data_IF_074210159360
#
_entry.id   IF_074210159360
#
_cell.length_a   1.000
_cell.length_b   1.000
_cell.length_c   1.000
_cell.angle_alpha   90.00
_cell.angle_beta   90.00
_cell.angle_gamma   90.00
#
_symmetry.space_group_name_H-M   'P 1'
#
loop_
_entity.id
_entity.type
_entity.pdbx_description
1 polymer ?
#
# COMPACT_ATOMS: atom_id res chain seq x y z
N UNK A 1 16.03 -41.14 -9.88
CA UNK A 1 16.29 -42.01 -9.64
C UNK A 1 17.18 -42.35 -8.56
N UNK A 2 17.51 -43.35 -8.04
CA UNK A 2 17.54 -43.77 -6.64
C UNK A 2 19.44 -44.37 -6.50
N UNK A 3 20.10 -43.83 -5.53
CA UNK A 3 21.50 -43.96 -5.71
C UNK A 3 21.96 -45.64 -5.82
N UNK A 4 21.26 -46.44 -6.14
CA UNK A 4 21.20 -47.71 -6.35
C UNK A 4 21.05 -48.13 -7.84
N UNK A 5 20.50 -47.39 -8.64
CA UNK A 5 19.99 -47.41 -10.13
C UNK A 5 21.56 -46.34 -10.53
N UNK A 6 22.32 -45.18 -9.59
CA UNK A 6 23.43 -44.86 -10.56
C UNK A 6 24.71 -45.41 -10.55
N UNK A 7 24.69 -46.91 -8.87
CA UNK A 7 25.38 -47.42 -9.13
C UNK A 7 25.68 -48.70 -10.64
N UNK A 8 24.38 -48.97 -10.54
CA UNK A 8 23.81 -50.14 -11.38
C UNK A 8 24.54 -49.56 -12.68
N UNK A 9 23.91 -48.31 -13.37
CA UNK A 9 24.48 -47.37 -14.40
C UNK A 9 25.88 -47.41 -13.92
N UNK A 10 26.72 -47.05 -13.27
CA UNK A 10 28.22 -46.99 -13.40
C UNK A 10 28.75 -48.22 -13.83
N UNK A 11 28.41 -49.51 -13.05
CA UNK A 11 28.71 -50.63 -13.13
C UNK A 11 28.34 -50.95 -14.24
N UNK A 12 27.31 -50.87 -15.29
CA UNK A 12 27.27 -51.66 -16.72
C UNK A 12 28.22 -50.65 -17.80
N UNK A 13 28.49 -49.10 -17.14
CA UNK A 13 29.68 -48.46 -18.15
C UNK A 13 30.97 -49.16 -17.79
N UNK A 14 31.19 -50.26 -17.16
CA UNK A 14 32.49 -50.89 -16.84
C UNK A 14 33.92 -50.58 -15.80
N UNK A 15 33.02 -49.16 -15.38
CA UNK A 15 33.69 -48.17 -14.47
C UNK A 15 33.84 -48.25 -13.12
N UNK A 16 34.66 -48.55 -12.26
CA UNK A 16 34.59 -48.48 -10.67
C UNK A 16 34.58 -47.26 -10.07
N UNK A 17 34.29 -46.86 -9.20
CA UNK A 17 33.79 -45.68 -8.29
C UNK A 17 35.16 -45.07 -8.04
N UNK A 18 36.22 -45.42 -7.99
CA UNK A 18 37.83 -44.02 -8.48
C UNK A 18 37.94 -44.10 -9.39
N UNK A 19 37.43 -44.88 -10.59
CA UNK A 19 37.72 -44.84 -12.22
C UNK A 19 36.63 -43.76 -12.54
N UNK A 20 35.28 -44.03 -12.23
CA UNK A 20 34.74 -42.98 -12.53
C UNK A 20 34.98 -41.61 -11.96
N UNK A 21 35.56 -41.43 -10.52
CA UNK A 21 36.22 -40.55 -9.64
C UNK A 21 37.16 -39.19 -10.54
N UNK A 22 37.75 -40.33 -11.09
CA UNK A 22 39.58 -39.57 -11.71
C UNK A 22 39.30 -39.11 -12.89
N UNK A 23 37.94 -39.99 -13.66
CA UNK A 23 37.58 -39.45 -15.30
C UNK A 23 36.96 -38.22 -15.46
N UNK A 24 36.18 -37.78 -14.33
CA UNK A 24 35.33 -36.61 -14.08
C UNK A 24 35.87 -35.53 -13.35
N UNK A 25 37.13 -35.70 -12.26
CA UNK A 25 37.65 -34.81 -11.90
C UNK A 25 36.93 -34.73 -10.20
N UNK A 26 36.64 -35.50 -9.87
CA UNK A 26 35.81 -35.71 -8.71
C UNK A 26 36.01 -36.34 -7.28
N UNK A 27 36.37 -36.63 -6.42
CA UNK A 27 36.71 -37.64 -5.01
C UNK A 27 35.90 -38.91 -5.56
N UNK A 28 36.50 -40.01 -5.04
CA UNK A 28 35.67 -41.03 -4.56
C UNK A 28 34.51 -41.25 -3.87
N UNK A 29 34.67 -40.59 -2.94
CA UNK A 29 33.63 -40.39 -1.69
C UNK A 29 32.81 -39.94 -2.02
N UNK A 30 32.46 -38.80 -3.12
CA UNK A 30 31.22 -38.00 -3.51
C UNK A 30 30.43 -39.02 -4.73
N UNK A 31 30.96 -39.88 -5.32
CA UNK A 31 30.55 -41.14 -5.88
C UNK A 31 29.59 -41.87 -5.00
N UNK A 32 30.51 -42.72 -4.33
CA UNK A 32 30.29 -43.20 -3.23
C UNK A 32 29.01 -42.68 -2.45
N UNK A 33 28.97 -41.51 -1.56
CA UNK A 33 27.73 -40.76 -1.26
C UNK A 33 26.41 -40.59 -2.34
N UNK A 34 26.79 -40.52 -3.53
CA UNK A 34 25.62 -40.57 -4.17
C UNK A 34 24.94 -41.65 -4.50
N UNK A 35 25.85 -42.83 -4.91
CA UNK A 35 25.37 -44.19 -4.66
C UNK A 35 24.68 -44.56 -3.21
N UNK A 36 24.55 -44.23 -1.80
CA UNK A 36 24.33 -44.39 -1.27
C UNK A 36 22.73 -43.73 -0.67
N UNK A 37 22.42 -42.64 -1.67
CA UNK A 37 21.21 -42.02 -1.08
C UNK A 37 19.64 -42.39 -1.81
N UNK A 38 18.93 -42.60 -1.20
CA UNK A 38 17.99 -42.90 -1.66
C UNK A 38 16.92 -42.32 -2.71
N UNK A 39 17.43 -41.10 -2.66
CA UNK A 39 16.89 -40.45 -3.68
C UNK A 39 18.24 -39.53 -4.33
N UNK A 40 18.51 -39.04 -5.72
CA UNK A 40 20.02 -38.60 -6.17
C UNK A 40 19.59 -37.08 -6.60
N UNK A 41 19.78 -36.33 -6.27
CA UNK A 41 20.13 -34.87 -6.56
C UNK A 41 20.95 -34.77 -7.88
N UNK A 42 20.28 -34.40 -8.97
CA UNK A 42 20.40 -34.61 -10.45
C UNK A 42 20.90 -33.28 -11.05
N UNK A 43 20.95 -32.58 -10.22
CA UNK A 43 21.67 -30.94 -10.21
C UNK A 43 22.56 -30.97 -9.48
N UNK A 44 22.85 -32.00 -8.70
CA UNK A 44 24.18 -31.63 -7.46
C UNK A 44 25.45 -31.82 -8.49
N UNK A 45 26.54 -30.67 -8.24
CA UNK A 45 27.32 -30.67 -8.96
C UNK A 45 28.41 -31.80 -9.25
N UNK A 46 28.74 -32.96 -8.78
CA UNK A 46 29.08 -33.87 -8.52
C UNK A 46 28.25 -35.24 -9.65
N UNK A 47 27.20 -34.88 -9.50
CA UNK A 47 26.11 -36.03 -10.14
C UNK A 47 26.27 -35.32 -11.55
N UNK A 48 25.75 -33.97 -12.22
CA UNK A 48 26.22 -33.38 -13.47
C UNK A 48 28.04 -33.60 -14.05
N UNK A 49 28.65 -33.99 -13.58
CA UNK A 49 30.28 -34.62 -13.28
C UNK A 49 29.64 -35.78 -13.63
N UNK A 50 29.43 -36.55 -13.12
CA UNK A 50 29.13 -38.10 -13.76
C UNK A 50 28.28 -38.35 -14.65
N UNK A 51 27.00 -37.39 -15.00
CA UNK A 51 26.78 -37.54 -16.38
C UNK A 51 27.57 -37.05 -17.41
N UNK A 52 28.14 -36.19 -17.39
CA UNK A 52 29.49 -36.33 -18.65
C UNK A 52 30.05 -37.64 -18.81
N UNK A 53 29.76 -38.85 -18.44
CA UNK A 53 30.53 -40.03 -18.79
C UNK A 53 29.51 -41.08 -18.73
N UNK A 54 28.22 -41.02 -17.83
CA UNK A 54 27.44 -42.13 -17.64
C UNK A 54 26.39 -41.30 -18.27
N UNK A 55 25.43 -42.40 -19.00
CA UNK A 55 24.04 -42.13 -19.86
C UNK A 55 23.06 -42.21 -18.58
N UNK A 56 22.83 -41.34 -18.30
CA UNK A 56 21.51 -41.17 -17.49
C UNK A 56 20.17 -40.88 -17.26
N UNK A 57 19.76 -41.50 -17.19
CA UNK A 57 17.86 -41.62 -17.81
C UNK A 57 17.38 -39.55 -18.04
N UNK A 58 16.24 -39.42 -19.10
CA UNK A 58 16.30 -37.93 -19.11
C UNK A 58 15.72 -37.68 -17.53
N UNK A 59 16.06 -36.09 -17.52
CA UNK A 59 16.39 -35.15 -16.57
C UNK A 59 14.82 -34.72 -15.62
N UNK A 60 13.73 -35.23 -17.09
CA UNK A 60 12.74 -34.58 -16.84
C UNK A 60 11.61 -34.78 -15.71
N UNK A 61 12.13 -34.66 -14.85
CA UNK A 61 11.25 -34.65 -13.04
C UNK A 61 11.29 -33.50 -12.40
N UNK A 62 11.79 -32.21 -13.58
CA UNK A 62 11.15 -31.21 -13.28
C UNK A 62 9.82 -31.06 -12.86
N UNK A 63 9.23 -31.26 -11.72
CA UNK A 63 8.31 -30.71 -11.42
C UNK A 63 8.14 -29.07 -11.43
N UNK A 64 7.34 -28.68 -12.83
CA UNK A 64 6.80 -27.73 -13.36
C UNK A 64 6.00 -27.52 -12.32
N UNK A 65 5.97 -25.63 -12.07
CA UNK A 65 5.61 -25.12 -11.08
C UNK A 65 3.97 -25.45 -12.21
N UNK A 66 2.64 -25.83 -10.85
CA UNK A 66 1.73 -26.63 -11.31
C UNK A 66 1.06 -24.88 -12.27
N UNK A 67 0.60 -25.52 -13.21
CA UNK A 67 0.27 -24.35 -14.82
C UNK A 67 -0.76 -23.53 -13.75
N UNK A 68 -0.61 -22.48 -14.20
CA UNK A 68 -1.33 -21.54 -13.50
C UNK A 68 -0.83 -20.95 -12.26
N UNK A 69 0.59 -21.10 -12.02
CA UNK A 69 1.16 -20.55 -9.89
C UNK A 69 1.96 -19.07 -10.60
N UNK A 70 2.09 -18.76 -11.43
CA UNK A 70 2.54 -17.39 -11.74
C UNK A 70 1.03 -16.81 -11.74
N UNK A 71 -0.05 -17.13 -12.18
CA UNK A 71 -1.43 -16.53 -12.31
C UNK A 71 -2.13 -16.16 -11.03
N UNK A 72 -1.75 -17.49 -10.55
CA UNK A 72 -2.30 -17.22 -8.73
C UNK A 72 -1.46 -16.46 -7.89
N UNK A 73 -0.59 -16.40 -7.87
CA UNK A 73 0.44 -15.38 -7.07
C UNK A 73 0.19 -14.17 -7.38
N UNK A 74 0.05 -13.62 -8.59
CA UNK A 74 -0.09 -12.51 -8.99
C UNK A 74 -2.11 -11.75 -8.95
N UNK A 75 -2.44 -13.06 -8.77
CA UNK A 75 -3.97 -12.73 -8.47
C UNK A 75 -3.85 -12.67 -6.39
N UNK A 76 -3.06 -13.45 -5.90
CA UNK A 76 -2.91 -12.81 -4.28
C UNK A 76 -2.57 -11.67 -3.92
N UNK A 77 -1.51 -11.07 -5.62
CA UNK A 77 -0.84 -10.01 -4.63
C UNK A 77 -1.90 -8.35 -5.09
N UNK A 78 -2.54 -9.29 -5.85
CA UNK A 78 -4.12 -8.22 -6.42
C UNK A 78 -4.66 -7.93 -5.08
N UNK A 79 -5.28 -9.53 -4.64
CA UNK A 79 -5.79 -8.93 -3.54
C UNK A 79 -5.57 -8.48 -2.44
N UNK A 80 -4.28 -8.61 -2.07
CA UNK A 80 -3.96 -8.00 -1.33
C UNK A 80 -3.58 -6.44 -1.23
N UNK A 81 -2.44 -6.06 -2.29
CA UNK A 81 -3.44 -4.45 -3.10
C UNK A 81 -4.47 -3.92 -2.50
N UNK A 82 -5.22 -5.00 -2.86
CA UNK A 82 -7.15 -4.16 -2.80
C UNK A 82 -7.45 -4.45 -1.39
N UNK A 83 -6.55 -5.08 -1.19
CA UNK A 83 -7.28 -5.14 0.75
C UNK A 83 -6.12 -4.07 1.19
N UNK A 84 -5.25 -4.04 0.81
CA UNK A 84 -4.07 -2.76 1.45
C UNK A 84 -5.37 -1.34 1.13
N UNK A 85 -5.41 -1.18 -0.02
CA UNK A 85 -5.66 0.01 -0.48
C UNK A 85 -7.69 0.42 -0.09
N UNK A 86 -8.10 -0.95 0.60
CA UNK A 86 -9.32 -0.57 1.45
C UNK A 86 -9.33 -0.18 2.73
N UNK A 87 -8.46 -0.62 2.99
CA UNK A 87 -7.92 -0.03 4.60
C UNK A 87 -7.16 1.14 4.66
N UNK A 88 -6.43 1.94 3.82
CA UNK A 88 -5.78 2.94 3.37
C UNK A 88 -7.24 3.67 3.30
N UNK A 89 -8.18 3.53 2.73
CA UNK A 89 -9.40 3.92 2.51
C UNK A 89 -10.08 4.38 3.54
N UNK A 90 -10.47 2.95 4.24
CA UNK A 90 -10.89 3.37 5.87
C UNK A 90 -10.39 4.33 6.73
N UNK A 91 -8.91 4.37 6.78
CA UNK A 91 -7.75 5.16 7.39
C UNK A 91 -8.15 6.37 7.03
N UNK A 92 -8.60 6.97 5.70
CA UNK A 92 -8.26 8.15 5.42
C UNK A 92 -9.83 9.02 5.57
N UNK A 93 -10.85 7.93 5.18
CA UNK A 93 -11.84 8.86 6.17
C UNK A 93 -12.56 8.79 7.50
N UNK A 94 -11.44 7.70 8.27
CA UNK A 94 -11.55 7.89 9.70
C UNK A 94 -10.89 9.55 10.30
N UNK A 95 -9.80 9.47 9.36
CA UNK A 95 -8.83 10.89 9.78
C UNK A 95 -9.61 11.99 9.17
N UNK A 96 -10.54 12.00 8.42
CA UNK A 96 -11.32 13.31 7.52
C UNK A 96 -12.35 13.88 8.79
N UNK A 97 -13.57 12.23 8.80
CA UNK A 97 -14.30 12.69 10.38
C UNK A 97 -13.95 13.24 11.59
N UNK A 98 -12.39 12.79 11.92
CA UNK A 98 -11.88 13.06 13.33
C UNK A 98 -11.43 15.16 12.80
N UNK A 99 -10.96 15.20 11.87
CA UNK A 99 -10.57 16.46 11.20
C UNK A 99 -12.06 17.28 11.33
N UNK A 100 -12.86 16.64 10.88
CA UNK A 100 -14.02 17.76 10.77
C UNK A 100 -14.60 17.56 12.06
N UNK A 101 -14.71 16.65 13.03
CA UNK A 101 -14.64 16.42 14.60
C UNK A 101 -14.24 17.88 15.32
N UNK A 102 -12.85 18.07 14.78
CA UNK A 102 -11.79 18.72 15.72
C UNK A 102 -12.17 20.06 15.29
N UNK A 103 -12.67 20.67 13.85
CA UNK A 103 -12.72 21.76 13.26
C UNK A 103 -14.31 22.32 14.11
N UNK A 104 -15.07 21.27 14.46
CA UNK A 104 -16.36 21.69 14.60
C UNK A 104 -16.28 22.20 16.38
N UNK A 105 -15.36 21.71 17.04
CA UNK A 105 -15.26 22.04 18.62
C UNK A 105 -14.26 23.31 18.36
N UNK A 106 -13.37 23.61 17.57
CA UNK A 106 -12.20 24.83 17.22
C UNK A 106 -12.96 26.02 18.05
N UNK A 107 -12.48 26.54 18.60
CA UNK A 107 -12.76 27.88 19.26
C UNK A 107 -11.74 29.14 18.62
N UNK A 108 -12.04 30.00 17.73
CA UNK A 108 -11.10 31.35 17.74
C UNK A 108 -11.24 32.64 18.47
N UNK A 109 -10.55 33.59 17.88
CA UNK A 109 -10.44 34.76 18.58
C UNK A 109 -11.81 35.71 17.52
N UNK A 110 -12.70 35.72 18.46
CA UNK A 110 -14.00 36.66 18.03
C UNK A 110 -13.87 37.48 16.59
N UNK A 111 -12.49 38.67 17.11
CA UNK A 111 -11.87 39.97 16.27
C UNK A 111 -13.24 40.92 16.01
N UNK A 112 -14.24 40.74 16.83
CA UNK A 112 -15.26 41.33 15.84
C UNK A 112 -15.36 42.91 16.47
N UNK A 113 -15.76 44.03 15.52
CA UNK A 113 -15.31 45.79 16.18
C UNK A 113 -16.18 45.74 17.62
N UNK A 114 -15.68 45.94 18.80
CA UNK A 114 -16.58 46.23 19.79
C UNK A 114 -17.09 47.42 19.63
N UNK A 115 -18.20 47.79 20.59
CA UNK A 115 -18.91 49.52 20.67
C UNK A 115 -17.59 50.48 20.86
N UNK A 116 -17.02 50.31 21.74
CA UNK A 116 -14.91 50.50 22.03
C UNK A 116 -14.58 50.86 20.86
N UNK A 117 -14.90 50.42 19.57
CA UNK A 117 -14.02 50.17 18.83
C UNK A 117 -12.60 49.48 18.27
N UNK A 118 -12.34 49.05 19.39
CA UNK A 118 -11.36 47.78 20.00
C UNK A 118 -12.17 46.48 19.40
N UNK A 119 -10.96 45.44 18.61
CA UNK A 119 -11.33 43.71 18.23
C UNK A 119 -11.73 43.38 19.61
N UNK A 120 -12.99 41.97 19.54
CA UNK A 120 -13.50 41.56 20.31
C UNK A 120 -12.38 40.48 20.66
N UNK A 121 -11.99 40.20 22.18
CA UNK A 121 -10.80 39.77 22.54
C UNK A 121 -11.56 37.89 23.26
N UNK A 122 -12.42 37.99 23.12
CA UNK A 122 -13.93 36.64 23.38
C UNK A 122 -13.72 35.69 22.95
N UNK A 123 -13.84 33.94 23.02
CA UNK A 123 -13.46 33.16 21.80
C UNK A 123 -14.96 32.84 21.24
N UNK A 124 -14.39 32.00 19.57
CA UNK A 124 -15.74 32.37 19.09
C UNK A 124 -17.01 31.05 19.82
N UNK A 125 -18.09 30.87 19.40
CA UNK A 125 -18.94 29.65 19.56
C UNK A 125 -18.28 28.66 18.55
N UNK A 126 -18.28 27.19 19.22
CA UNK A 126 -17.25 26.20 18.47
C UNK A 126 -17.73 25.53 17.31
N UNK A 127 -16.79 25.98 16.12
CA UNK A 127 -16.90 25.63 14.92
C UNK A 127 -16.99 26.88 14.28
N UNK A 128 -17.30 27.82 14.73
CA UNK A 128 -17.77 29.36 14.07
C UNK A 128 -16.62 30.57 14.52
N UNK A 129 -16.80 31.44 14.05
CA UNK A 129 -15.92 32.67 13.66
C UNK A 129 -16.39 33.64 14.76
N UNK A 130 -17.30 33.75 14.92
CA UNK A 130 -17.85 35.05 15.88
C UNK A 130 -18.26 34.42 17.19
N UNK A 131 -18.40 35.25 18.68
CA UNK A 131 -19.04 34.85 20.14
C UNK A 131 -20.42 35.13 20.05
N UNK A 132 -20.87 34.52 21.32
CA UNK A 132 -22.27 34.77 21.70
C UNK A 132 -22.47 36.39 21.71
N UNK A 133 -22.00 37.48 21.91
CA UNK A 133 -22.32 38.72 22.20
C UNK A 133 -22.10 39.68 20.37
N UNK A 134 -21.58 38.59 19.19
CA UNK A 134 -21.05 39.01 17.97
C UNK A 134 -21.79 38.30 16.79
N UNK A 135 -23.39 37.45 17.04
CA UNK A 135 -23.67 36.58 16.13
C UNK A 135 -23.43 35.24 16.06
N UNK A 136 -22.10 35.14 17.43
CA UNK A 136 -21.91 33.59 17.21
C UNK A 136 -23.45 32.90 17.52
N UNK A 137 -23.82 33.11 18.40
CA UNK A 137 -25.34 32.37 18.48
C UNK A 137 -26.29 32.11 17.38
N UNK A 138 -26.31 33.15 16.56
CA UNK A 138 -27.02 33.46 15.18
C UNK A 138 -26.69 32.14 14.46
N UNK A 139 -28.61 31.92 13.85
CA UNK A 139 -28.03 30.49 13.01
C UNK A 139 -28.71 31.54 11.52
N UNK A 140 -28.67 32.53 11.24
CA UNK A 140 -28.67 33.11 10.19
C UNK A 140 -30.25 33.17 10.45
N UNK A 141 -30.33 34.46 8.55
CA UNK A 141 -32.08 33.80 8.06
C UNK A 141 -31.93 32.68 7.38
N UNK A 142 -32.87 31.71 7.94
CA UNK A 142 -33.36 30.31 7.56
C UNK A 142 -34.41 30.59 6.05
N UNK A 143 -35.31 31.22 6.13
CA UNK A 143 -36.76 31.33 4.85
C UNK A 143 -36.12 32.26 4.05
N UNK A 144 -36.58 31.93 2.67
CA UNK A 144 -36.71 32.81 1.71
C UNK A 144 -36.77 34.23 1.60
N UNK A 145 -37.82 34.95 2.14
CA UNK A 145 -38.22 35.83 2.75
C UNK A 145 -36.67 36.66 3.53
N UNK A 146 -36.77 35.47 4.58
CA UNK A 146 -35.34 36.66 5.62
C UNK A 146 -33.97 36.69 4.46
N UNK A 147 -33.74 35.50 3.99
CA UNK A 147 -32.38 35.80 2.92
C UNK A 147 -33.28 37.07 1.63
N UNK A 148 -34.33 37.45 1.34
CA UNK A 148 -34.03 38.77 -0.26
C UNK A 148 -34.26 39.67 0.88
N UNK A 149 -34.70 40.10 2.40
CA UNK A 149 -34.47 40.81 3.06
C UNK A 149 -33.29 41.37 3.44
N UNK A 150 -32.17 40.24 3.45
CA UNK A 150 -30.73 40.43 3.80
C UNK A 150 -30.20 41.14 2.33
N UNK A 151 -30.45 40.40 1.22
CA UNK A 151 -29.80 40.74 -0.17
C UNK A 151 -30.33 42.30 -0.25
N UNK A 152 -31.60 42.27 -0.23
CA UNK A 152 -32.17 44.20 -0.47
C UNK A 152 -31.11 44.81 0.45
N UNK A 153 -31.15 44.47 1.49
CA UNK A 153 -30.27 45.78 2.11
C UNK A 153 -28.88 45.92 1.96
N UNK A 154 -28.12 44.63 1.73
CA UNK A 154 -26.83 44.58 1.20
C UNK A 154 -26.99 45.08 -0.41
N UNK A 155 -27.84 45.36 -1.08
CA UNK A 155 -27.83 46.01 -2.21
C UNK A 155 -28.09 47.69 -1.78
N UNK A 156 -28.92 48.28 -1.14
CA UNK A 156 -28.95 49.37 -0.64
C UNK A 156 -28.02 49.70 0.15
N UNK A 157 -27.11 49.16 0.95
CA UNK A 157 -26.00 49.77 1.60
C UNK A 157 -25.01 50.32 0.42
N UNK A 158 -24.86 48.78 -0.98
CA UNK A 158 -23.60 49.58 -1.61
C UNK A 158 -24.22 50.68 -2.47
N UNK A 159 -24.97 50.27 -3.07
CA UNK A 159 -25.42 51.70 -3.34
C UNK A 159 -25.56 53.16 -2.88
N UNK A 160 -25.69 53.23 -1.68
CA UNK A 160 -25.34 54.53 -0.40
C UNK A 160 -23.81 54.61 -0.83
N UNK A 161 -22.98 53.54 -0.54
CA UNK A 161 -21.40 53.72 -0.35
C UNK A 161 -21.20 54.34 -1.77
N UNK A 162 -21.83 53.70 -3.11
CA UNK A 162 -20.89 54.42 -4.06
C UNK A 162 -21.44 56.03 -4.30
N UNK A 163 -22.67 55.68 -4.12
CA UNK A 163 -22.94 57.42 -4.22
C UNK A 163 -22.52 58.45 -3.31
N UNK A 164 -21.94 57.68 -1.99
CA UNK A 164 -21.13 58.52 -1.56
C UNK A 164 -19.80 58.36 -1.88
N UNK A 165 -18.77 57.81 -1.96
CA UNK A 165 -17.70 57.61 -2.66
C UNK A 165 -17.70 58.54 -4.02
N UNK A 166 -18.52 58.50 -4.85
CA UNK A 166 -18.48 59.21 -6.29
C UNK A 166 -19.35 61.16 -6.15
N UNK A 167 -19.45 61.28 -4.77
CA UNK A 167 -19.74 62.68 -4.05
C UNK A 167 -18.06 63.34 -3.61
N UNK A 168 -17.65 62.11 -3.13
CA UNK A 168 -16.14 62.78 -2.96
C UNK A 168 -15.36 62.80 -3.88
N UNK A 169 -15.05 61.93 -4.84
CA UNK A 169 -14.22 62.44 -6.36
C UNK A 169 -14.99 63.91 -7.01
#
# INVERSE_FOLDING_TARGET
>A
MTGAELAAIRRAAGLSQGALAQRVGIGRHAVSYWECKAEVDRRAWAVLRMADVLTLPDKSDIKRAPAGWVERMAAQDRAREAAFMVQVAAWQARDAQRREAQRAKLQVRCNARTRKGTPCRCKSEPGKKRCKFHGGMSTGARTPEGLERIREAQRQRWARWRAERDRRE
#
